data_IF_504898580989
#
_entry.id   IF_504898580989
#
_cell.length_a   1.000
_cell.length_b   1.000
_cell.length_c   1.000
_cell.angle_alpha   90.00
_cell.angle_beta   90.00
_cell.angle_gamma   90.00
#
_symmetry.space_group_name_H-M   'P 1'
#
loop_
_entity.id
_entity.type
_entity.pdbx_description
1 polymer ?
#
# COMPACT_ATOMS: atom_id res chain seq x y z
N UNK A 1 -29.30 -19.28 -3.28
CA UNK A 1 -30.56 -18.40 -3.55
C UNK A 1 -30.58 -16.77 -3.42
N UNK A 2 -30.56 -16.32 -2.67
CA UNK A 2 -30.59 -14.80 -2.18
C UNK A 2 -29.61 -13.70 -3.20
N UNK A 3 -28.43 -14.37 -3.48
CA UNK A 3 -27.49 -13.88 -4.24
C UNK A 3 -27.97 -13.40 -5.86
N UNK A 4 -28.62 -14.16 -6.34
CA UNK A 4 -29.25 -14.58 -7.91
C UNK A 4 -30.61 -13.53 -7.80
N UNK A 5 -31.61 -13.78 -6.42
CA UNK A 5 -32.23 -13.01 -6.76
C UNK A 5 -32.17 -11.21 -6.42
N UNK A 6 -30.96 -11.12 -5.98
CA UNK A 6 -30.80 -9.45 -5.96
C UNK A 6 -29.76 -8.54 -7.12
N UNK A 7 -29.58 -9.90 -8.03
CA UNK A 7 -28.81 -9.56 -9.34
C UNK A 7 -30.08 -9.58 -10.28
N UNK A 8 -31.02 -10.70 -10.11
CA UNK A 8 -31.87 -10.41 -10.93
C UNK A 8 -32.92 -8.92 -11.23
N UNK A 9 -32.89 -8.70 -9.75
CA UNK A 9 -33.84 -7.26 -9.60
C UNK A 9 -33.31 -6.16 -9.34
N UNK A 10 -31.67 -6.41 -10.18
CA UNK A 10 -31.09 -4.86 -10.08
C UNK A 10 -30.42 -4.97 -11.38
N UNK A 11 -30.44 -6.70 -12.30
CA UNK A 11 -29.61 -6.45 -13.11
C UNK A 11 -30.91 -7.35 -14.52
N UNK A 12 -31.92 -7.36 -14.12
CA UNK A 12 -32.92 -8.60 -14.63
C UNK A 12 -32.18 -9.98 -14.81
N UNK A 13 -33.77 -10.82 -15.14
CA UNK A 13 -33.66 -12.75 -15.29
C UNK A 13 -32.69 -12.57 -16.46
N UNK A 14 -32.58 -11.78 -17.98
CA UNK A 14 -31.67 -12.08 -18.77
C UNK A 14 -30.07 -12.37 -18.91
N UNK A 15 -29.89 -10.99 -17.49
CA UNK A 15 -28.61 -11.17 -17.06
C UNK A 15 -28.08 -12.02 -16.35
N UNK A 16 -29.09 -12.71 -15.47
CA UNK A 16 -28.57 -13.80 -14.80
C UNK A 16 -28.71 -14.81 -15.33
N UNK A 17 -29.41 -14.97 -16.25
CA UNK A 17 -29.54 -16.42 -17.16
C UNK A 17 -28.03 -16.50 -18.27
N UNK A 18 -28.01 -15.32 -18.53
CA UNK A 18 -26.19 -15.18 -19.03
C UNK A 18 -24.88 -15.45 -18.34
N UNK A 19 -24.90 -15.01 -16.82
CA UNK A 19 -23.81 -15.38 -15.79
C UNK A 19 -24.17 -16.78 -16.00
N UNK A 20 -22.62 -17.55 -15.47
CA UNK A 20 -22.90 -19.10 -15.08
C UNK A 20 -23.21 -18.72 -13.60
N UNK A 21 -22.08 -19.30 -13.08
CA UNK A 21 -21.60 -19.60 -11.59
C UNK A 21 -21.74 -18.26 -10.53
N UNK A 22 -22.75 -17.69 -9.88
CA UNK A 22 -22.66 -16.75 -9.23
C UNK A 22 -22.32 -17.16 -7.12
N UNK A 23 -20.71 -17.08 -7.35
CA UNK A 23 -20.65 -17.20 -5.88
C UNK A 23 -20.39 -15.52 -4.71
N UNK A 24 -21.14 -16.18 -4.16
CA UNK A 24 -21.35 -14.61 -2.48
C UNK A 24 -20.61 -15.06 -1.69
N UNK A 25 -19.47 -14.09 -1.49
CA UNK A 25 -18.57 -14.01 -0.40
C UNK A 25 -18.95 -13.38 0.26
N UNK A 26 -18.44 -13.56 2.18
CA UNK A 26 -18.92 -13.14 3.20
C UNK A 26 -17.82 -11.68 3.36
N UNK A 27 -18.48 -10.78 4.19
CA UNK A 27 -17.30 -10.10 4.80
C UNK A 27 -16.19 -10.93 5.72
N UNK A 28 -15.04 -10.07 5.52
CA UNK A 28 -14.15 -10.83 6.64
C UNK A 28 -14.66 -10.66 8.11
N UNK A 29 -14.47 -11.84 9.13
CA UNK A 29 -14.58 -11.89 10.11
C UNK A 29 -13.13 -11.28 11.31
N UNK A 30 -13.33 -10.18 11.75
CA UNK A 30 -12.04 -10.01 12.84
C UNK A 30 -11.09 -11.05 13.28
N UNK A 31 -11.12 -12.12 13.54
CA UNK A 31 -10.26 -13.22 13.64
C UNK A 31 -9.36 -13.45 12.24
N UNK A 32 -10.58 -13.61 10.98
CA UNK A 32 -9.99 -14.17 9.45
C UNK A 32 -9.34 -12.71 8.96
N UNK A 33 -9.04 -11.81 9.50
CA UNK A 33 -8.38 -10.31 8.95
C UNK A 33 -7.19 -10.41 10.16
N UNK A 34 -7.27 -10.89 11.57
CA UNK A 34 -5.84 -10.69 12.11
C UNK A 34 -5.13 -11.95 11.92
N UNK A 35 -5.41 -13.31 11.04
CA UNK A 35 -5.20 -14.30 11.11
C UNK A 35 -4.25 -13.40 9.29
N UNK A 36 -5.11 -13.17 8.49
CA UNK A 36 -4.23 -12.25 7.10
C UNK A 36 -3.09 -11.39 7.67
N UNK A 37 -3.74 -10.64 8.50
CA UNK A 37 -2.61 -9.83 8.85
C UNK A 37 -0.91 -10.15 9.20
N UNK A 38 -1.45 -11.32 9.74
CA UNK A 38 -0.79 -11.99 10.77
C UNK A 38 0.19 -12.80 9.78
N UNK A 39 -0.12 -13.23 8.48
CA UNK A 39 0.58 -13.92 7.64
C UNK A 39 1.28 -12.65 6.88
N UNK A 40 0.79 -11.47 6.71
CA UNK A 40 1.29 -10.39 5.61
C UNK A 40 2.59 -10.07 6.47
N UNK A 41 2.10 -9.74 7.96
CA UNK A 41 3.48 -9.38 8.53
C UNK A 41 4.30 -10.72 8.62
N UNK A 42 4.37 -11.63 8.53
CA UNK A 42 5.53 -12.52 8.63
C UNK A 42 5.91 -12.71 7.22
N UNK A 43 5.26 -12.48 6.44
CA UNK A 43 6.06 -12.61 4.62
C UNK A 43 6.75 -10.74 4.58
N UNK A 44 6.44 -9.72 5.16
CA UNK A 44 6.76 -8.79 5.43
C UNK A 44 8.29 -8.97 6.16
N UNK A 45 8.30 -9.65 7.26
CA UNK A 45 9.75 -9.86 8.18
C UNK A 45 10.45 -10.82 7.69
N UNK A 46 10.16 -11.82 6.58
CA UNK A 46 11.01 -12.44 5.70
C UNK A 46 11.50 -11.99 4.92
N UNK A 47 10.85 -10.60 4.37
CA UNK A 47 11.32 -9.97 2.81
C UNK A 47 12.38 -8.95 3.44
N UNK A 48 11.77 -8.18 4.79
CA UNK A 48 13.27 -7.12 5.67
C UNK A 48 14.00 -8.10 5.75
N UNK A 49 14.07 -9.32 6.08
CA UNK A 49 15.74 -10.04 6.54
C UNK A 49 16.02 -9.98 5.15
N UNK A 50 15.87 -10.98 4.19
CA UNK A 50 16.15 -10.86 3.16
C UNK A 50 16.86 -9.43 2.04
N UNK A 51 16.23 -8.74 2.24
CA UNK A 51 16.97 -7.91 1.34
C UNK A 51 16.98 -6.54 2.33
N UNK A 52 16.95 -6.20 3.59
CA UNK A 52 17.73 -5.44 4.40
C UNK A 52 18.54 -5.81 5.63
N UNK A 53 18.56 -7.77 5.79
CA UNK A 53 19.53 -8.22 6.82
C UNK A 53 18.84 -7.55 7.91
N UNK A 54 17.97 -7.08 8.50
CA UNK A 54 16.95 -6.69 9.52
C UNK A 54 16.82 -7.84 10.33
N UNK A 55 16.18 -8.19 11.44
CA UNK A 55 15.23 -8.80 11.68
C UNK A 55 14.40 -8.21 12.54
N UNK A 56 12.93 -8.25 12.03
CA UNK A 56 11.58 -7.63 12.32
C UNK A 56 10.86 -8.26 13.11
N UNK A 57 10.31 -7.37 14.66
CA UNK A 57 9.42 -7.51 15.48
C UNK A 57 8.58 -6.67 15.70
N UNK A 58 7.34 -7.86 15.68
CA UNK A 58 5.98 -6.65 15.54
C UNK A 58 4.99 -7.46 16.63
N UNK A 59 4.16 -6.62 17.19
CA UNK A 59 3.31 -6.92 18.52
C UNK A 59 1.55 -7.45 17.98
N UNK A 60 1.14 -7.91 19.23
CA UNK A 60 -0.01 -7.83 18.76
C UNK A 60 -1.25 -6.13 18.23
N UNK A 61 -0.30 -5.33 18.71
CA UNK A 61 -1.26 -3.94 18.34
C UNK A 61 -0.91 -3.83 17.34
N UNK A 62 0.70 -4.15 16.70
CA UNK A 62 1.00 -3.81 14.93
C UNK A 62 -0.10 -4.43 14.47
N UNK A 63 -0.09 -5.57 14.59
CA UNK A 63 -0.95 -6.59 14.15
C UNK A 63 -2.50 -6.21 13.66
N UNK A 64 -3.05 -5.68 14.78
CA UNK A 64 -4.40 -5.22 15.03
C UNK A 64 -4.19 -3.94 14.19
N UNK A 65 -3.43 -3.02 13.97
CA UNK A 65 -3.00 -1.97 12.96
C UNK A 65 -3.33 -1.86 11.67
N UNK A 66 -2.43 -3.06 11.33
CA UNK A 66 -2.80 -3.57 9.99
C UNK A 66 -4.29 -4.51 9.54
N UNK A 67 -4.51 -4.98 10.33
CA UNK A 67 -6.18 -5.58 10.30
C UNK A 67 -6.82 -4.27 9.72
N UNK A 68 -6.46 -3.35 10.61
CA UNK A 68 -7.99 -2.50 10.33
C UNK A 68 -7.91 -1.32 9.08
N UNK A 69 -6.53 -1.52 8.32
CA UNK A 69 -6.74 -1.06 6.93
C UNK A 69 -7.33 -1.58 5.99
N UNK A 70 -7.89 -2.79 6.18
CA UNK A 70 -9.38 -3.31 5.75
C UNK A 70 -10.66 -2.48 5.56
N UNK A 71 -10.91 -2.06 4.25
CA UNK A 71 -11.72 -1.22 3.98
C UNK A 71 -12.59 -1.69 3.09
N UNK A 72 -14.11 -0.76 3.25
CA UNK A 72 -14.84 -1.74 1.94
C UNK A 72 -14.62 -1.27 0.60
N UNK A 73 -13.70 -0.13 0.39
CA UNK A 73 -13.26 0.17 -1.29
C UNK A 73 -11.71 -1.57 -1.63
N UNK A 74 -11.03 -1.27 -0.32
CA UNK A 74 -9.73 -1.72 -0.85
C UNK A 74 -9.98 -3.33 -0.39
N UNK A 75 -10.57 -3.26 0.61
CA UNK A 75 -10.53 -5.12 1.07
C UNK A 75 -9.50 -5.51 1.35
N UNK A 76 -9.25 -6.56 1.54
CA UNK A 76 -7.75 -7.34 2.15
C UNK A 76 -6.44 -6.41 1.65
N UNK A 77 -6.99 -6.19 0.21
CA UNK A 77 -5.44 -4.95 -0.16
C UNK A 77 -5.07 -4.16 0.79
N UNK A 78 -5.69 -3.58 1.21
CA UNK A 78 -5.40 -2.63 2.32
C UNK A 78 -4.04 -3.31 3.25
N UNK A 79 -3.85 -3.71 3.68
CA UNK A 79 -3.43 -4.59 4.02
C UNK A 79 -1.53 -5.02 3.34
N UNK A 80 -1.89 -5.40 2.33
CA UNK A 80 -1.04 -5.54 1.82
C UNK A 80 -0.11 -4.51 1.16
N UNK A 81 -0.78 -3.36 1.20
CA UNK A 81 -0.40 -1.56 0.78
C UNK A 81 0.19 -1.35 2.00
N UNK A 82 -0.40 -1.48 3.52
CA UNK A 82 0.07 -1.19 4.31
C UNK A 82 1.26 -1.63 4.79
N UNK A 83 1.82 -3.02 4.74
CA UNK A 83 3.07 -3.68 4.33
C UNK A 83 4.15 -3.56 3.63
N UNK A 84 3.44 -2.96 2.42
CA UNK A 84 4.62 -2.55 1.52
C UNK A 84 4.92 -0.94 1.60
N UNK A 85 3.98 -0.23 2.51
CA UNK A 85 4.45 0.67 2.73
C UNK A 85 5.48 0.73 3.99
N UNK A 86 5.39 -0.08 5.13
CA UNK A 86 6.42 -0.41 5.62
C UNK A 86 7.73 -0.39 5.44
N UNK A 87 7.80 -1.71 4.51
CA UNK A 87 8.90 -1.94 3.95
C UNK A 87 9.83 -0.78 3.09
N UNK A 88 9.18 -0.19 2.37
CA UNK A 88 9.59 1.22 1.86
C UNK A 88 9.94 1.95 2.91
N UNK A 89 9.40 2.47 3.72
CA UNK A 89 9.84 3.24 4.64
C UNK A 89 11.43 2.72 5.47
N UNK A 90 11.66 1.34 5.78
CA UNK A 90 12.71 0.78 6.41
C UNK A 90 13.88 1.04 5.23
N UNK A 91 13.15 0.49 3.84
CA UNK A 91 14.43 0.96 3.22
C UNK A 91 14.58 1.98 2.83
N UNK A 92 14.44 3.16 3.19
CA UNK A 92 14.66 4.51 2.92
C UNK A 92 15.24 4.56 3.70
N UNK A 93 14.99 4.52 5.55
CA UNK A 93 15.76 4.31 6.49
C UNK A 93 17.34 4.04 6.54
N UNK A 94 17.42 2.87 5.94
CA UNK A 94 18.69 2.16 5.25
C UNK A 94 19.63 2.81 4.25
N UNK A 95 18.67 3.38 3.23
CA UNK A 95 19.16 4.65 2.55
C UNK A 95 20.18 5.22 2.69
N UNK A 96 19.35 5.97 3.23
CA UNK A 96 19.83 7.27 4.05
C UNK A 96 20.97 7.13 5.36
N UNK A 97 21.17 6.01 5.61
CA UNK A 97 21.94 5.67 6.77
C UNK A 97 23.44 5.22 6.29
N UNK A 98 23.46 5.03 5.16
CA UNK A 98 24.72 4.22 4.74
C UNK A 98 25.36 3.31 5.18
N UNK A 99 25.02 2.59 5.99
CA UNK A 99 25.58 1.48 7.04
C UNK A 99 24.89 0.44 6.60
N UNK A 100 25.78 -0.96 6.28
CA UNK A 100 25.32 -2.38 6.47
C UNK A 100 24.54 -2.33 7.43
N UNK A 101 23.12 -2.08 7.50
CA UNK A 101 22.32 -2.04 9.69
C UNK A 101 22.28 -3.55 9.67
N UNK A 102 22.64 -4.43 11.06
CA UNK A 102 22.58 -5.18 10.84
C UNK A 102 21.53 -5.12 12.10
N UNK A 103 20.76 -5.96 12.54
CA UNK A 103 20.10 -5.73 14.12
C UNK A 103 18.51 -6.51 14.33
N UNK A 104 17.67 -5.67 15.07
CA UNK A 104 16.02 -6.18 15.40
C UNK A 104 15.98 -4.59 15.39
N UNK A 105 14.84 -4.39 14.34
CA UNK A 105 13.90 -3.50 14.50
C UNK A 105 12.28 -3.63 14.71
N UNK A 106 12.13 -3.06 15.85
CA UNK A 106 10.90 -3.55 16.63
C UNK A 106 9.80 -2.48 16.12
N UNK A 107 8.49 -2.62 15.83
CA UNK A 107 7.69 -1.80 15.50
C UNK A 107 6.30 -2.02 16.84
N UNK A 108 6.05 -0.60 16.61
CA UNK A 108 5.08 -0.72 17.95
C UNK A 108 3.86 0.33 17.16
N UNK A 109 2.42 0.18 17.72
CA UNK A 109 1.39 0.84 16.91
C UNK A 109 1.71 2.14 18.20
N UNK A 110 1.41 3.19 17.55
CA UNK A 110 0.57 4.44 18.30
C UNK A 110 -0.48 5.22 17.85
N UNK A 111 -1.11 6.24 18.70
CA UNK A 111 -2.16 6.68 18.03
C UNK A 111 -2.11 7.83 16.92
N UNK A 112 -1.18 7.73 16.36
CA UNK A 112 -0.59 8.60 15.36
C UNK A 112 0.39 7.99 14.35
N UNK A 113 0.17 6.39 14.25
CA UNK A 113 0.64 5.71 13.54
C UNK A 113 1.57 4.92 14.09
N UNK A 114 2.62 4.06 13.13
CA UNK A 114 3.52 3.48 13.27
C UNK A 114 4.97 3.83 13.74
N UNK A 115 5.27 3.63 14.69
CA UNK A 115 6.79 3.93 15.05
C UNK A 115 7.72 2.57 15.07
N UNK A 116 8.97 2.73 15.02
CA UNK A 116 9.77 1.88 14.86
C UNK A 116 11.19 1.97 15.83
N UNK A 117 11.84 0.99 16.11
CA UNK A 117 12.70 1.34 17.13
C UNK A 117 13.99 0.37 16.33
N UNK A 118 15.40 0.84 16.31
CA UNK A 118 15.95 0.01 15.72
C UNK A 118 17.16 -0.47 17.00
N UNK A 119 17.56 -1.70 17.58
CA UNK A 119 18.19 -1.78 18.27
C UNK A 119 18.14 -1.58 19.58
N UNK A 120 16.96 -1.28 20.00
CA UNK A 120 16.29 -0.73 21.29
C UNK A 120 16.51 1.04 21.17
N UNK A 121 16.65 1.21 20.04
CA UNK A 121 16.71 3.32 19.96
C UNK A 121 15.58 3.57 20.28
N UNK A 122 15.65 5.16 20.55
CA UNK A 122 14.42 5.55 20.60
C UNK A 122 13.21 5.85 19.97
N UNK A 123 11.86 5.08 20.00
CA UNK A 123 11.15 5.07 18.82
C UNK A 123 11.20 6.60 17.95
N UNK A 124 10.87 5.91 16.76
CA UNK A 124 10.45 7.45 15.63
C UNK A 124 9.31 6.77 14.61
N UNK A 125 9.05 7.83 14.43
CA UNK A 125 7.61 7.54 14.01
C UNK A 125 7.96 7.19 11.93
N UNK A 126 8.01 5.67 11.42
CA UNK A 126 8.01 4.91 10.56
C UNK A 126 7.55 6.09 9.17
N UNK A 127 6.51 5.97 9.29
CA UNK A 127 6.16 7.10 8.01
C UNK A 127 6.72 8.02 7.73
N UNK A 128 7.79 8.93 8.57
CA UNK A 128 7.84 10.62 8.21
C UNK A 128 9.46 9.98 7.05
N UNK A 129 10.06 8.41 7.30
CA UNK A 129 10.98 8.55 6.55
C UNK A 129 10.60 8.45 4.84
N UNK A 130 9.21 8.03 4.62
CA UNK A 130 8.92 8.18 3.20
C UNK A 130 8.60 9.70 2.97
N UNK A 131 9.75 10.09 1.80
CA UNK A 131 9.30 10.79 0.80
C UNK A 131 7.82 11.55 0.97
N UNK A 132 7.86 12.96 1.39
CA UNK A 132 6.43 13.54 1.82
C UNK A 132 5.71 13.07 0.05
N UNK A 133 4.68 12.69 0.10
CA UNK A 133 4.12 12.14 -1.26
C UNK A 133 3.95 13.63 -2.18
N UNK A 134 4.69 13.07 -3.36
CA UNK A 134 5.30 14.03 -4.69
C UNK A 134 4.17 14.78 -4.50
N UNK A 135 3.45 15.59 -3.78
CA UNK A 135 2.27 16.51 -4.09
C UNK A 135 3.14 18.05 -4.97
N UNK A 136 4.08 18.26 -4.82
CA UNK A 136 4.58 19.54 -5.26
C UNK A 136 5.59 19.21 -6.28
N UNK A 137 5.75 17.66 -6.63
CA UNK A 137 7.39 17.38 -7.49
C UNK A 137 6.61 17.38 -8.94
N UNK A 138 5.87 17.24 -9.18
CA UNK A 138 5.45 16.74 -11.30
C UNK A 138 6.34 18.11 -11.64
N UNK A 139 6.47 19.28 -11.28
CA UNK A 139 6.87 20.63 -11.64
C UNK A 139 8.45 20.27 -11.20
N UNK A 140 8.81 20.04 -10.72
CA UNK A 140 10.49 19.42 -9.89
C UNK A 140 10.91 18.46 -10.94
N UNK A 141 10.15 17.38 -10.49
CA UNK A 141 10.56 16.36 -11.58
C UNK A 141 10.58 16.81 -13.13
N UNK A 142 9.71 17.43 -13.38
CA UNK A 142 9.71 17.92 -15.20
C UNK A 142 11.23 18.61 -14.98
N UNK A 143 11.28 19.47 -14.12
CA UNK A 143 13.00 20.39 -14.45
C UNK A 143 14.00 19.79 -14.44
N UNK A 144 13.76 18.86 -13.19
CA UNK A 144 15.25 17.74 -13.26
C UNK A 144 15.34 16.99 -14.21
N UNK A 145 13.89 16.33 -15.07
CA UNK A 145 14.16 15.83 -16.45
C UNK A 145 14.54 16.59 -17.52
N UNK A 146 14.30 17.79 -17.46
CA UNK A 146 14.53 18.71 -18.62
C UNK A 146 15.83 19.05 -18.05
N UNK A 147 16.41 19.42 -17.40
CA UNK A 147 17.83 19.30 -16.75
C UNK A 147 18.93 18.14 -17.49
N UNK A 148 18.49 17.04 -17.36
CA UNK A 148 19.32 15.94 -18.14
C UNK A 148 19.64 15.99 -19.50
N UNK A 149 20.89 16.29 -20.06
CA UNK A 149 21.36 16.38 -21.51
C UNK A 149 20.81 15.03 -22.11
N UNK A 150 20.07 15.55 -23.57
CA UNK A 150 19.55 13.81 -24.03
C UNK A 150 18.16 13.75 -23.80
N UNK A 151 17.91 12.36 -24.76
CA UNK A 151 16.71 11.29 -24.27
C UNK A 151 15.48 12.30 -24.32
N UNK A 152 15.34 12.98 -25.76
CA UNK A 152 13.92 13.35 -25.97
C UNK A 152 13.06 12.60 -26.03
N UNK A 153 12.62 11.53 -26.62
CA UNK A 153 11.61 10.74 -26.71
C UNK A 153 11.34 10.22 -25.81
N UNK A 154 12.23 10.05 -25.31
CA UNK A 154 11.91 9.68 -23.07
C UNK A 154 11.08 10.92 -21.91
N UNK A 155 11.63 11.89 -22.58
CA UNK A 155 11.36 12.83 -22.15
C UNK A 155 9.55 13.46 -22.32
N UNK A 156 9.23 13.34 -23.96
CA UNK A 156 8.03 13.30 -24.22
C UNK A 156 6.98 12.14 -23.55
N UNK A 157 7.63 10.87 -23.94
CA UNK A 157 6.86 9.59 -23.36
C UNK A 157 6.40 10.01 -22.00
N UNK A 158 7.84 10.30 -20.69
CA UNK A 158 7.60 10.31 -19.22
C UNK A 158 6.79 11.87 -19.22
N UNK A 159 6.72 12.46 -20.03
CA UNK A 159 5.49 13.69 -19.76
C UNK A 159 3.78 13.17 -19.92
N UNK A 160 3.82 12.77 -21.19
CA UNK A 160 2.50 12.29 -21.43
C UNK A 160 2.13 11.17 -20.77
N UNK A 161 2.71 10.43 -19.85
CA UNK A 161 2.60 9.27 -18.97
C UNK A 161 1.61 10.20 -16.99
N UNK A 162 3.09 11.49 -17.14
CA UNK A 162 2.39 12.34 -16.29
C UNK A 162 0.84 12.91 -16.40
N UNK A 163 1.00 13.36 -17.82
CA UNK A 163 -0.19 13.94 -17.73
C UNK A 163 -1.78 13.66 -18.31
N UNK A 164 -1.69 12.26 -18.42
CA UNK A 164 -2.66 11.21 -18.55
C UNK A 164 -3.10 10.78 -17.04
N UNK A 165 -1.71 10.94 -16.11
CA UNK A 165 -2.83 10.23 -14.77
C UNK A 165 -3.10 11.58 -13.98
N UNK A 166 -3.12 12.56 -14.32
CA UNK A 166 -3.51 13.80 -13.87
C UNK A 166 -4.97 13.93 -14.34
N UNK A 167 -4.97 13.29 -15.52
CA UNK A 167 -6.29 13.50 -16.11
C UNK A 167 -6.66 12.41 -15.81
N UNK A 168 -6.73 11.34 -15.19
CA UNK A 168 -7.23 9.91 -14.51
C UNK A 168 -7.57 10.51 -12.90
N UNK A 169 -6.62 11.30 -12.59
CA UNK A 169 -6.75 11.61 -10.68
C UNK A 169 -8.18 13.09 -10.88
N UNK A 170 -8.42 14.02 -11.57
CA UNK A 170 -9.42 14.88 -12.15
C UNK A 170 -10.56 14.31 -12.18
N UNK A 171 -10.55 13.14 -13.12
CA UNK A 171 -11.51 12.59 -13.61
C UNK A 171 -12.45 11.58 -12.34
N UNK A 172 -11.81 11.25 -11.95
CA UNK A 172 -11.65 10.02 -10.73
C UNK A 172 -12.50 11.35 -9.75
N UNK A 173 -12.11 12.79 -9.14
CA UNK A 173 -12.19 12.97 -8.54
C UNK A 173 -13.45 14.14 -8.37
N UNK A 174 -14.14 14.19 -10.25
CA UNK A 174 -15.14 14.74 -10.62
C UNK A 174 -16.19 13.73 -10.90
N UNK A 175 -15.78 12.19 -10.15
CA UNK A 175 -17.07 11.22 -10.03
C UNK A 175 -16.90 10.18 -11.75
N UNK A 176 -16.35 10.55 -12.38
CA UNK A 176 -16.32 9.58 -13.71
C UNK A 176 -15.30 7.97 -13.23
N UNK A 177 -16.44 7.27 -13.15
CA UNK A 177 -15.14 5.70 -13.22
C UNK A 177 -14.36 5.91 -14.72
N UNK A 178 -13.62 5.50 -14.24
CA UNK A 178 -12.38 5.18 -15.09
C UNK A 178 -12.35 3.58 -15.53
#
# INVERSE_FOLDING_TARGET
>A
RKGREALADKFGASFVAAVGDVCQTAPFTPEALAALAAQQLNALAQRVHSRLGLTLTAGAEVRDYVAAQCSKEKGAEGLADCCERIFRALSEYCLQTDAKLSGTVALTAAPEGLQFALNGAAPADLFSLLPAAYTGAVEQIRAELDALVGLAPVKEYVFGLADNLQVQQRRAAAGFKT
#
